data_IF_669700146105
#
_entry.id   IF_669700146105
#
_cell.length_a   1.000
_cell.length_b   1.000
_cell.length_c   1.000
_cell.angle_alpha   90.00
_cell.angle_beta   90.00
_cell.angle_gamma   90.00
#
_symmetry.space_group_name_H-M   'P 1'
#
loop_
_entity.id
_entity.type
_entity.pdbx_description
1 polymer ?
#
# COMPACT_ATOMS: atom_id res chain seq x y z
N UNK A 1 24.93 -8.81 5.25
CA UNK A 1 24.25 -7.60 4.27
C UNK A 1 22.86 -7.54 4.31
N UNK A 2 21.81 -7.10 4.62
CA UNK A 2 20.94 -7.19 4.13
C UNK A 2 20.32 -6.56 2.91
N UNK A 3 19.36 -7.40 1.88
CA UNK A 3 19.46 -6.89 0.62
C UNK A 3 18.04 -5.66 1.04
N UNK A 4 16.87 -5.67 1.81
CA UNK A 4 15.91 -4.95 2.07
C UNK A 4 16.59 -3.39 2.81
N UNK A 5 15.96 -2.42 2.23
CA UNK A 5 16.50 -1.12 2.21
C UNK A 5 15.34 -1.18 3.85
N UNK A 6 15.92 0.17 4.39
CA UNK A 6 15.31 0.82 5.95
C UNK A 6 13.31 0.68 5.49
N UNK A 7 12.73 0.39 6.21
CA UNK A 7 11.33 1.30 6.08
C UNK A 7 10.70 1.39 7.45
N UNK A 8 9.97 2.94 7.14
CA UNK A 8 9.52 3.23 8.68
C UNK A 8 10.54 3.35 9.83
N UNK A 9 11.92 3.28 10.08
CA UNK A 9 13.14 2.91 10.69
C UNK A 9 13.88 1.69 11.21
N UNK A 10 12.81 0.79 10.89
CA UNK A 10 13.13 -0.98 10.80
C UNK A 10 14.06 -0.92 9.32
N UNK A 11 15.54 -1.89 10.13
CA UNK A 11 16.22 -2.43 8.96
C UNK A 11 15.71 -3.47 8.62
N UNK A 12 16.26 -3.87 7.05
CA UNK A 12 15.69 -5.10 6.34
C UNK A 12 15.90 -6.26 7.56
N UNK A 13 17.06 -6.77 8.35
CA UNK A 13 16.97 -7.96 8.97
C UNK A 13 16.01 -7.80 10.06
N UNK A 14 15.36 -6.66 10.59
CA UNK A 14 14.39 -6.40 11.31
C UNK A 14 13.18 -6.98 10.57
N UNK A 15 12.94 -6.41 9.55
CA UNK A 15 12.21 -7.11 8.43
C UNK A 15 11.80 -8.37 8.23
N UNK A 16 12.65 -8.69 8.12
CA UNK A 16 12.86 -10.37 7.48
C UNK A 16 12.78 -10.74 9.27
N UNK A 17 12.91 -10.98 10.05
CA UNK A 17 12.83 -11.38 11.24
C UNK A 17 11.11 -11.69 11.68
N UNK A 18 10.42 -10.61 11.31
CA UNK A 18 9.22 -10.23 11.51
C UNK A 18 8.12 -10.77 9.89
N UNK A 19 8.99 -10.96 8.71
CA UNK A 19 8.08 -12.01 7.84
C UNK A 19 8.55 -13.18 7.88
N UNK A 20 9.63 -13.85 8.81
CA UNK A 20 9.97 -14.63 8.82
C UNK A 20 8.95 -15.94 10.32
N UNK A 21 8.65 -14.69 11.20
CA UNK A 21 7.69 -15.34 11.99
C UNK A 21 6.46 -15.57 10.89
N UNK A 22 6.02 -14.16 10.42
CA UNK A 22 4.70 -14.18 9.61
C UNK A 22 4.29 -15.62 8.83
N UNK A 23 5.29 -16.13 7.93
CA UNK A 23 5.50 -17.30 7.34
C UNK A 23 5.52 -18.58 8.27
N UNK A 24 6.02 -18.95 9.28
CA UNK A 24 5.62 -19.90 10.39
C UNK A 24 4.21 -19.57 10.75
N UNK A 25 3.75 -18.56 11.36
CA UNK A 25 2.40 -18.40 11.64
C UNK A 25 1.37 -18.77 10.30
N UNK A 26 1.46 -18.57 8.92
CA UNK A 26 1.14 -19.24 8.33
C UNK A 26 0.96 -21.13 8.17
N UNK A 27 2.13 -21.43 8.10
CA UNK A 27 2.54 -22.85 8.15
C UNK A 27 1.84 -23.38 9.52
N UNK A 28 1.65 -22.95 10.38
CA UNK A 28 1.05 -23.63 11.59
C UNK A 28 -0.29 -23.36 11.89
N UNK A 29 -0.64 -22.94 10.51
CA UNK A 29 -2.32 -22.37 10.42
C UNK A 29 -2.99 -21.38 11.04
N UNK A 30 -2.16 -20.55 11.70
CA UNK A 30 -3.03 -19.48 12.90
C UNK A 30 -3.41 -18.29 12.07
N UNK A 31 -2.48 -18.28 10.65
CA UNK A 31 -2.92 -16.91 9.95
C UNK A 31 -3.79 -17.60 8.55
N UNK A 32 -4.57 -16.62 7.89
CA UNK A 32 -4.72 -16.99 6.73
C UNK A 32 -3.29 -16.08 5.79
N UNK A 33 -3.20 -16.72 4.00
CA UNK A 33 -2.59 -16.26 3.49
C UNK A 33 -3.56 -14.88 3.11
N UNK A 34 -3.02 -13.73 2.69
CA UNK A 34 -3.90 -12.52 1.74
C UNK A 34 -3.85 -13.46 0.18
N UNK A 35 -5.26 -13.28 0.24
CA UNK A 35 -6.47 -13.90 -0.93
C UNK A 35 -6.86 -12.67 -1.54
N UNK A 36 -6.93 -11.00 -0.87
CA UNK A 36 -7.80 -10.32 -1.55
C UNK A 36 -7.17 -8.98 -1.11
N UNK A 37 -7.23 -7.85 -2.09
CA UNK A 37 -6.52 -6.33 -1.23
C UNK A 37 -7.74 -5.98 -0.77
N UNK A 38 -7.54 -5.74 0.72
CA UNK A 38 -8.55 -4.69 1.35
C UNK A 38 -8.84 -3.51 0.45
N UNK A 39 -7.62 -2.80 0.31
CA UNK A 39 -7.82 -1.44 -0.47
C UNK A 39 -8.45 -1.52 -1.67
N UNK A 40 -8.21 -2.24 -3.14
CA UNK A 40 -9.05 -1.92 -3.68
C UNK A 40 -10.03 -2.90 -4.40
N UNK A 41 -9.75 -4.10 -3.57
CA UNK A 41 -11.08 -5.49 -3.87
C UNK A 41 -10.06 -6.19 -4.78
N UNK A 42 -9.46 -6.24 -5.01
CA UNK A 42 -8.42 -6.95 -6.57
C UNK A 42 -8.15 -8.36 -5.66
N UNK A 43 -8.78 -9.49 -6.53
CA UNK A 43 -8.23 -11.07 -5.66
C UNK A 43 -7.13 -11.71 -7.01
N UNK A 44 -6.83 -10.26 -8.00
CA UNK A 44 -5.87 -11.48 -8.73
C UNK A 44 -4.58 -10.35 -8.83
N UNK A 45 -3.36 -11.25 -9.48
CA UNK A 45 -2.24 -10.73 -9.12
C UNK A 45 -1.17 -11.32 -8.06
N UNK A 46 -0.09 -10.21 -7.87
CA UNK A 46 0.45 -10.84 -6.00
C UNK A 46 0.03 -9.99 -5.09
N UNK A 47 -1.11 -10.74 -4.57
CA UNK A 47 -1.63 -10.24 -3.17
C UNK A 47 -0.58 -10.56 -2.03
N UNK A 48 -0.43 -9.29 -1.16
CA UNK A 48 1.28 -9.37 -0.12
C UNK A 48 0.53 -8.67 1.24
N UNK A 49 0.79 -9.57 2.11
CA UNK A 49 1.11 -8.88 3.58
C UNK A 49 1.51 -7.36 3.72
N UNK A 50 1.43 -6.32 4.32
CA UNK A 50 2.00 -5.53 4.96
C UNK A 50 1.96 -5.13 6.37
N UNK A 51 2.87 -4.19 6.70
CA UNK A 51 3.19 -4.16 7.86
C UNK A 51 3.39 -2.69 7.98
N UNK A 52 3.14 -1.76 9.31
CA UNK A 52 3.47 -0.59 9.47
C UNK A 52 4.92 -0.98 10.85
N UNK A 53 4.68 -0.95 11.46
CA UNK A 53 5.30 -1.79 12.43
C UNK A 53 6.20 -2.89 12.42
N UNK A 54 7.55 -2.94 12.21
CA UNK A 54 8.32 -4.39 12.32
C UNK A 54 8.53 -4.93 13.84
N UNK A 55 8.23 -3.92 14.74
CA UNK A 55 8.33 -3.98 16.53
C UNK A 55 8.51 -5.85 17.00
N UNK A 56 8.81 -6.09 18.20
CA UNK A 56 8.93 -7.38 18.98
C UNK A 56 8.55 -6.75 20.24
N UNK A 57 7.09 -7.41 20.66
CA UNK A 57 6.88 -8.47 20.39
C UNK A 57 6.04 -8.41 18.85
N UNK A 58 6.28 -9.99 18.32
CA UNK A 58 5.00 -10.11 16.90
C UNK A 58 3.74 -10.53 17.32
N UNK A 59 2.84 -9.88 16.49
CA UNK A 59 1.49 -10.16 16.42
C UNK A 59 0.55 -9.42 15.60
N UNK A 60 -0.60 -8.41 15.91
CA UNK A 60 -1.50 -8.37 14.91
C UNK A 60 -1.20 -7.51 13.71
N UNK A 61 0.16 -6.51 14.41
CA UNK A 61 0.48 -5.48 13.89
C UNK A 61 1.33 -6.46 12.54
N UNK A 62 1.96 -7.20 12.65
CA UNK A 62 2.80 -7.83 11.58
C UNK A 62 1.87 -8.50 10.48
N UNK A 63 1.77 -7.68 9.06
CA UNK A 63 1.16 -8.48 8.04
C UNK A 63 -0.60 -7.96 7.87
N UNK A 64 -0.76 -7.00 9.06
CA UNK A 64 -2.07 -6.22 9.32
C UNK A 64 -3.20 -5.67 8.05
N UNK A 65 -2.51 -5.63 7.10
CA UNK A 65 -3.01 -5.39 6.05
C UNK A 65 -2.30 -6.30 4.77
N UNK A 66 -3.49 -6.84 3.90
CA UNK A 66 -3.54 -7.27 2.78
C UNK A 66 -3.52 -6.72 1.45
N UNK A 67 -2.83 -6.79 0.94
CA UNK A 67 -2.63 -5.16 0.04
C UNK A 67 -1.85 -6.08 -1.48
N UNK A 68 -2.83 -5.76 -2.58
CA UNK A 68 -2.19 -6.19 -3.96
C UNK A 68 -0.88 -5.38 -4.16
N UNK A 69 -0.30 -5.94 -5.03
CA UNK A 69 1.01 -5.33 -5.73
C UNK A 69 0.98 -3.71 -5.71
N UNK A 70 0.17 -3.35 -6.39
CA UNK A 70 0.46 -1.98 -7.17
C UNK A 70 -0.22 -0.70 -5.24
N UNK A 71 -1.18 -0.93 -4.70
CA UNK A 71 -1.40 -0.91 -3.23
C UNK A 71 -0.42 -0.79 -2.44
N UNK A 72 0.61 -1.96 -2.49
CA UNK A 72 1.62 -1.81 -1.56
C UNK A 72 3.01 -0.97 -2.15
N UNK A 73 2.71 -0.76 -3.07
CA UNK A 73 3.88 -0.24 -3.87
C UNK A 73 3.92 1.30 -3.35
N UNK A 74 2.36 1.47 -4.00
CA UNK A 74 1.67 2.94 -3.74
C UNK A 74 2.17 3.58 -2.22
N UNK A 75 1.81 2.79 -1.21
CA UNK A 75 2.05 3.16 -0.21
C UNK A 75 3.83 3.37 0.73
N UNK A 76 4.55 2.88 -0.29
CA UNK A 76 5.99 2.48 0.21
C UNK A 76 6.68 3.86 -0.88
N UNK A 77 5.78 3.78 -1.32
CA UNK A 77 6.42 5.81 -2.59
C UNK A 77 5.43 6.95 -1.30
N UNK A 78 4.69 6.54 -0.82
CA UNK A 78 4.04 7.83 -0.46
C UNK A 78 4.91 9.08 0.39
N UNK A 79 5.68 8.44 0.83
CA UNK A 79 6.77 10.14 1.35
C UNK A 79 7.64 10.40 0.28
N UNK A 80 8.14 9.88 -1.03
CA UNK A 80 8.45 10.69 -2.08
C UNK A 80 7.88 11.31 -3.18
N UNK A 81 6.66 10.78 -2.83
CA UNK A 81 5.04 10.66 -3.87
C UNK A 81 4.45 11.03 -3.64
N UNK A 82 3.72 12.24 -2.36
CA UNK A 82 2.60 12.66 -1.49
C UNK A 82 1.46 12.92 -2.84
N UNK A 83 1.69 13.31 -3.82
CA UNK A 83 0.38 13.78 -4.41
C UNK A 83 -0.10 12.39 -5.38
N UNK A 84 1.33 11.78 -5.94
CA UNK A 84 0.68 10.33 -7.04
C UNK A 84 -0.15 9.60 -5.77
N UNK A 85 0.26 9.27 -4.40
CA UNK A 85 -0.13 8.29 -3.45
C UNK A 85 -2.00 9.28 -3.25
N UNK A 86 -2.34 10.31 -2.69
CA UNK A 86 -3.19 10.51 -2.75
C UNK A 86 -4.00 11.13 -4.06
N UNK A 87 -3.76 10.99 -5.04
CA UNK A 87 -4.38 11.33 -6.44
C UNK A 87 -4.86 9.67 -6.71
N UNK A 88 -4.02 8.52 -5.94
CA UNK A 88 -4.30 6.92 -6.10
C UNK A 88 -5.15 6.72 -5.26
N UNK A 89 -5.62 7.04 -4.23
CA UNK A 89 -6.37 7.14 -3.06
C UNK A 89 -7.68 7.61 -3.81
N UNK A 90 -7.94 8.49 -4.22
CA UNK A 90 -8.64 10.08 -4.97
C UNK A 90 -9.62 8.48 -6.04
N UNK A 91 -8.88 8.29 -6.97
CA UNK A 91 -8.85 6.90 -7.97
C UNK A 91 -9.96 5.45 -7.32
N UNK A 92 -9.42 5.17 -5.99
CA UNK A 92 -10.15 4.23 -5.87
C UNK A 92 -10.95 4.46 -5.30
N UNK A 93 -11.42 5.76 -4.28
CA UNK A 93 -12.82 6.22 -4.21
C UNK A 93 -13.66 6.54 -5.43
N UNK A 94 -13.27 6.87 -6.31
CA UNK A 94 -14.07 7.10 -7.24
C UNK A 94 -14.23 5.99 -8.11
N UNK A 95 -13.93 4.67 -7.18
CA UNK A 95 -14.25 2.76 -7.99
C UNK A 95 -13.47 2.63 -9.21
N UNK A 96 -12.40 3.27 -9.70
CA UNK A 96 -11.01 2.97 -10.75
C UNK A 96 -10.68 1.99 -9.66
N UNK A 97 -10.15 0.82 -10.57
CA UNK A 97 -9.26 -0.33 -10.32
C UNK A 97 -8.41 -0.51 -11.53
N UNK A 98 -7.49 -0.61 -11.56
CA UNK A 98 -5.42 -0.90 -12.12
C UNK A 98 -5.98 -2.18 -12.20
N UNK A 99 -6.23 -2.98 -13.66
CA UNK A 99 -5.15 -4.56 -14.24
C UNK A 99 -4.71 -4.78 -13.22
N UNK A 100 -4.57 -6.61 -12.64
CA UNK A 100 -3.29 -6.93 -11.76
C UNK A 100 -2.59 -6.74 -12.20
N UNK A 101 -1.08 -6.91 -11.15
CA UNK A 101 0.19 -6.83 -11.36
C UNK A 101 0.66 -8.11 -10.55
N UNK A 102 1.71 -8.72 -11.50
CA UNK A 102 2.08 -10.39 -10.68
C UNK A 102 3.89 -9.49 -9.91
N UNK A 103 4.63 -8.40 -10.70
CA UNK A 103 5.85 -7.98 -10.14
C UNK A 103 5.86 -7.17 -11.36
N UNK A 104 6.71 -6.09 -11.29
CA UNK A 104 7.34 -4.51 -11.98
C UNK A 104 6.70 -3.21 -11.71
N UNK A 105 7.65 -2.37 -11.14
CA UNK A 105 7.70 -1.17 -10.83
C UNK A 105 7.37 0.11 -11.76
N UNK A 106 7.39 -0.75 -12.91
CA UNK A 106 7.03 0.32 -13.90
C UNK A 106 5.81 1.17 -13.86
N UNK A 107 4.59 0.75 -13.76
CA UNK A 107 3.66 1.25 -13.85
C UNK A 107 3.55 2.18 -12.57
N UNK A 108 3.59 1.77 -11.98
CA UNK A 108 3.95 2.61 -10.16
C UNK A 108 4.42 3.83 -10.44
N UNK A 109 5.79 3.60 -11.03
CA UNK A 109 6.98 4.82 -11.23
C UNK A 109 6.10 5.56 -12.40
N UNK A 110 5.14 5.22 -13.72
CA UNK A 110 4.61 5.59 -14.32
C UNK A 110 3.47 6.87 -13.51
N UNK A 111 2.62 6.61 -12.31
CA UNK A 111 1.73 6.86 -11.76
C UNK A 111 2.45 7.94 -11.11
N UNK A 112 3.53 7.55 -10.53
CA UNK A 112 4.70 9.28 -9.41
C UNK A 112 5.54 9.80 -10.62
N UNK A 113 5.71 9.66 -11.72
CA UNK A 113 6.45 10.50 -12.82
C UNK A 113 4.91 11.32 -12.83
N UNK A 114 3.86 10.57 -13.59
CA UNK A 114 2.65 11.78 -14.01
C UNK A 114 1.49 11.58 -13.37
N UNK A 115 1.89 12.39 -11.61
CA UNK A 115 0.24 12.41 -10.57
C UNK A 115 -0.61 13.03 -10.98
N UNK A 116 -0.80 13.85 -12.15
CA UNK A 116 -1.61 14.38 -12.32
C UNK A 116 -2.74 13.69 -13.57
N UNK A 117 -1.92 12.99 -14.58
CA UNK A 117 -2.50 11.89 -15.50
C UNK A 117 -3.82 11.44 -14.90
N UNK A 118 -4.60 10.47 -16.09
CA UNK A 118 -5.92 10.06 -15.80
C UNK A 118 -5.53 8.77 -15.66
N UNK A 119 -6.09 7.48 -14.84
CA UNK A 119 -6.06 6.26 -14.55
C UNK A 119 -5.20 5.38 -16.12
N UNK A 120 -4.11 4.62 -15.97
CA UNK A 120 -3.81 4.05 -16.59
C UNK A 120 -4.75 3.21 -17.63
N UNK A 121 -4.18 3.01 -19.07
CA UNK A 121 -4.95 2.15 -19.57
C UNK A 121 -5.46 1.17 -19.36
N UNK A 122 -6.69 0.61 -19.52
CA UNK A 122 -7.00 -0.85 -19.54
C UNK A 122 -7.26 -0.99 -17.43
N UNK A 123 -7.11 0.29 -16.91
CA UNK A 123 -7.82 0.38 -15.72
C UNK A 123 -9.63 0.28 -16.05
N UNK A 124 -10.15 -0.55 -14.86
CA UNK A 124 -11.72 -0.62 -15.26
C UNK A 124 -12.58 0.23 -14.10
N UNK A 125 -13.43 1.03 -14.20
CA UNK A 125 -14.24 1.18 -13.40
C UNK A 125 -15.30 0.04 -12.55
N UNK A 126 -15.42 -0.07 -11.55
CA UNK A 126 -16.34 -0.59 -10.62
C UNK A 126 -16.36 -2.38 -11.50
N UNK A 127 -15.17 -2.95 -11.60
CA UNK A 127 -15.10 -4.08 -12.23
C UNK A 127 -14.99 -5.45 -11.31
N UNK A 128 -14.52 -4.79 -10.03
CA UNK A 128 -14.06 -5.39 -8.66
C UNK A 128 -15.12 -5.36 -7.90
N UNK A 129 -15.25 -6.57 -6.79
CA UNK A 129 -16.11 -6.07 -5.38
C UNK A 129 -15.12 -5.43 -4.53
N UNK A 130 -15.83 -4.30 -4.48
CA UNK A 130 -15.14 -3.07 -4.08
C UNK A 130 -14.59 -3.36 -2.74
N UNK A 131 -13.44 -2.91 -2.47
CA UNK A 131 -12.37 -2.69 -1.42
C UNK A 131 -12.61 -1.99 -0.51
N UNK A 132 -12.04 -1.25 0.43
CA UNK A 132 -11.92 -0.01 1.46
C UNK A 132 -11.23 0.92 1.11
N UNK A 133 -11.03 1.48 0.38
CA UNK A 133 -9.94 2.62 0.14
C UNK A 133 -9.14 3.25 1.37
N UNK A 134 -10.06 3.32 2.22
CA UNK A 134 -10.33 4.22 3.36
C UNK A 134 -8.90 3.35 4.32
N UNK A 135 -8.45 2.21 4.06
CA UNK A 135 -7.29 1.07 4.39
C UNK A 135 -6.09 2.14 4.22
N UNK A 136 -6.10 2.68 2.58
CA UNK A 136 -4.57 3.31 2.85
C UNK A 136 -4.64 4.56 3.35
N UNK A 137 -6.30 5.71 3.42
CA UNK A 137 -5.62 6.58 4.73
C UNK A 137 -5.43 6.17 5.91
N UNK A 138 -5.80 5.04 6.67
CA UNK A 138 -5.58 4.93 8.10
C UNK A 138 -3.73 4.32 7.74
N UNK A 139 -3.40 3.83 6.88
CA UNK A 139 -2.03 3.58 7.15
C UNK A 139 -1.27 4.66 6.82
N UNK A 140 -1.79 5.76 5.92
CA UNK A 140 -1.10 6.77 5.55
C UNK A 140 -1.45 7.93 7.05
N UNK A 141 -2.23 7.64 7.55
CA UNK A 141 -2.40 7.85 9.00
C UNK A 141 -1.70 7.81 10.37
N UNK A 142 -0.96 6.67 10.08
CA UNK A 142 -0.05 5.70 10.68
C UNK A 142 -0.63 4.72 11.81
N UNK A 143 -1.70 4.09 11.22
CA UNK A 143 -2.34 2.89 11.62
C UNK A 143 -1.26 2.09 11.62
N UNK A 144 -1.10 1.25 12.69
CA UNK A 144 -0.07 0.38 13.09
C UNK A 144 1.52 1.44 13.04
N UNK A 145 1.79 2.79 12.95
CA UNK A 145 2.88 2.94 12.75
C UNK A 145 3.69 3.16 14.10
N UNK A 146 4.94 2.67 14.05
CA UNK A 146 5.81 2.78 15.77
C UNK A 146 5.60 4.36 16.29
N UNK A 147 5.24 4.49 17.60
CA UNK A 147 5.09 5.48 17.87
C UNK A 147 5.64 6.46 18.21
N UNK A 148 6.73 6.52 17.56
CA UNK A 148 7.98 7.39 17.47
C UNK A 148 8.20 8.48 16.29
N UNK A 149 7.33 8.57 15.41
CA UNK A 149 7.28 9.18 14.40
C UNK A 149 5.55 10.04 13.97
N UNK A 150 5.83 11.28 13.85
CA UNK A 150 4.41 11.98 13.21
C UNK A 150 4.46 11.90 12.22
N UNK A 151 2.91 11.68 12.06
CA UNK A 151 2.40 11.42 10.12
C UNK A 151 2.45 12.81 9.89
N UNK A 152 3.07 12.79 8.51
CA UNK A 152 2.91 14.52 7.76
C UNK A 152 0.59 14.46 7.85
N UNK A 153 0.55 15.32 7.45
CA UNK A 153 -0.31 15.84 7.11
C UNK A 153 -0.92 15.84 5.30
N UNK A 154 -1.83 15.10 5.43
CA UNK A 154 -2.33 14.86 3.79
C UNK A 154 -2.39 16.50 3.14
N UNK A 155 -1.47 16.82 2.37
CA UNK A 155 -1.20 18.28 1.38
C UNK A 155 -2.52 18.63 1.11
N UNK A 156 -3.15 20.34 1.22
CA UNK A 156 -4.06 20.96 0.85
C UNK A 156 -3.65 21.25 -0.23
N UNK A 157 -4.37 20.41 -1.40
CA UNK A 157 -4.37 20.57 -2.68
C UNK A 157 -5.28 22.07 -2.83
N UNK A 158 -4.97 23.04 -3.07
CA UNK A 158 -5.94 24.11 -3.72
C UNK A 158 -7.10 23.59 -5.20
N UNK A 159 -7.91 23.56 -5.04
CA UNK A 159 -8.73 23.16 -5.80
C UNK A 159 -8.97 24.81 -6.85
N UNK A 160 -7.46 24.61 -7.51
CA UNK A 160 -7.14 25.95 -8.70
C UNK A 160 -8.21 25.59 -9.96
N UNK A 161 -8.85 26.59 -10.33
CA UNK A 161 -9.76 26.71 -11.73
C UNK A 161 -8.52 26.79 -12.61
N UNK A 162 -9.74 25.18 -13.81
CA UNK A 162 -9.73 25.30 -15.19
C UNK A 162 -10.22 26.40 -15.64
N UNK A 163 -9.28 27.92 -15.75
CA UNK A 163 -9.51 28.80 -16.97
C UNK A 163 -9.11 28.55 -18.31
N UNK A 164 -9.54 28.14 -19.10
CA UNK A 164 -8.85 27.60 -20.55
C UNK A 164 -8.33 29.16 -21.07
#
# INVERSE_FOLDING_TARGET
MSILATYNGFTGDQRMRAYNWLKREYVAGRRARPVRCQACGQTAGQIMAHSEDYSAPYGPHIGAFELCFRCHMVIHCRFSGARTFWRYVEWLEAGWTVAPAWKGFADVRQMLWHPDAPPPPGSLQHSVPPGDPGILRRIAAGEFAPSHRPTPPPPTFRQGTLEF
#
